data_IF_402932135182
#
_entry.id   IF_402932135182
#
_cell.length_a   1.000
_cell.length_b   1.000
_cell.length_c   1.000
_cell.angle_alpha   90.00
_cell.angle_beta   90.00
_cell.angle_gamma   90.00
#
_symmetry.space_group_name_H-M   'P 1'
#
loop_
_entity.id
_entity.type
_entity.pdbx_description
1 polymer ?
#
# COMPACT_ATOMS: atom_id res chain seq x y z
N UNK A 1 -29.77 -17.78 4.94
CA UNK A 1 -28.51 -16.54 4.53
C UNK A 1 -28.71 -15.48 5.36
N UNK A 2 -27.16 -15.52 6.29
CA UNK A 2 -26.93 -14.58 7.16
C UNK A 2 -26.65 -13.20 6.17
N UNK A 3 -26.91 -11.54 6.99
CA UNK A 3 -26.38 -10.72 5.73
C UNK A 3 -25.85 -9.78 6.99
N UNK A 4 -24.69 -9.13 6.43
CA UNK A 4 -24.11 -8.33 6.75
C UNK A 4 -24.96 -6.71 6.94
N UNK A 5 -24.21 -6.18 7.81
CA UNK A 5 -25.32 -4.86 8.13
C UNK A 5 -24.93 -3.81 7.20
N UNK A 6 -25.41 -2.99 6.95
CA UNK A 6 -25.32 -1.93 5.38
C UNK A 6 -24.08 -1.05 6.34
N UNK A 7 -23.78 -0.89 7.64
CA UNK A 7 -23.03 -0.02 7.88
C UNK A 7 -21.52 -0.32 7.54
N UNK A 8 -21.95 -2.14 7.78
CA UNK A 8 -20.44 -3.25 7.43
C UNK A 8 -19.89 -2.79 5.75
N UNK A 9 -21.06 -2.56 4.93
CA UNK A 9 -20.68 -2.77 4.14
C UNK A 9 -20.18 -1.37 3.86
N UNK A 10 -20.72 -0.07 4.27
CA UNK A 10 -20.30 0.92 4.12
C UNK A 10 -18.81 1.32 4.39
N UNK A 11 -18.06 0.60 5.76
CA UNK A 11 -16.70 0.51 5.73
C UNK A 11 -15.89 0.09 5.39
N UNK A 12 -16.17 -0.89 4.55
CA UNK A 12 -15.51 -1.85 3.45
C UNK A 12 -14.96 -0.83 2.20
N UNK A 13 -16.43 -0.27 1.80
CA UNK A 13 -15.93 0.82 0.69
C UNK A 13 -15.27 2.18 1.39
N UNK A 14 -15.30 2.83 2.33
CA UNK A 14 -14.57 3.53 2.89
C UNK A 14 -13.19 3.32 3.20
N UNK A 15 -13.10 2.15 3.56
CA UNK A 15 -11.52 1.59 3.58
C UNK A 15 -10.61 1.20 2.02
N UNK A 16 -11.72 0.84 1.51
CA UNK A 16 -11.10 0.85 -0.38
C UNK A 16 -10.68 1.68 -0.35
N UNK A 17 -11.29 2.95 -0.74
CA UNK A 17 -10.93 4.57 -0.77
C UNK A 17 -9.66 4.62 -0.02
N UNK A 18 -10.14 4.59 1.01
CA UNK A 18 -8.66 5.09 2.03
C UNK A 18 -6.73 4.29 1.50
N UNK A 19 -7.20 3.20 0.95
CA UNK A 19 -6.28 2.45 0.59
C UNK A 19 -5.38 2.63 -0.80
N UNK A 20 -6.80 3.29 -1.20
CA UNK A 20 -6.36 3.79 -2.71
C UNK A 20 -5.87 4.89 -2.56
N UNK A 21 -6.08 6.08 -1.63
CA UNK A 21 -5.17 7.25 -1.65
C UNK A 21 -4.13 6.89 -0.84
N UNK A 22 -3.71 6.22 -0.28
CA UNK A 22 -2.74 5.87 0.48
C UNK A 22 -1.50 4.95 -0.57
N UNK A 23 -2.10 4.57 -1.42
CA UNK A 23 -1.15 3.74 -2.21
C UNK A 23 -0.52 4.71 -3.83
N UNK A 24 -1.36 5.70 -3.70
CA UNK A 24 -1.86 7.00 -4.85
C UNK A 24 -0.26 7.80 -3.56
N UNK A 25 -0.23 7.79 -2.49
CA UNK A 25 0.93 9.11 -1.94
C UNK A 25 2.09 8.05 -1.49
N UNK A 26 2.11 6.27 -1.80
CA UNK A 26 3.07 5.80 -2.00
C UNK A 26 4.01 5.99 -3.09
N UNK A 27 2.94 6.09 -4.09
CA UNK A 27 3.95 5.78 -5.72
C UNK A 27 4.53 7.27 -5.96
N UNK A 28 3.90 8.79 -5.26
CA UNK A 28 4.47 9.77 -5.15
C UNK A 28 5.73 9.99 -4.31
N UNK A 29 5.87 8.93 -3.23
CA UNK A 29 7.30 8.81 -2.57
C UNK A 29 7.84 8.28 -3.43
N UNK A 30 7.81 7.32 -3.94
CA UNK A 30 8.75 6.28 -5.01
C UNK A 30 9.27 7.59 -6.38
N UNK A 31 8.29 8.19 -6.86
CA UNK A 31 8.54 8.90 -7.58
C UNK A 31 9.54 10.25 -7.14
N UNK A 32 9.37 10.96 -6.10
CA UNK A 32 10.00 11.87 -5.35
C UNK A 32 11.39 11.35 -5.43
N UNK A 33 11.75 10.35 -4.99
CA UNK A 33 13.52 9.53 -4.87
C UNK A 33 13.79 9.12 -5.86
N UNK A 34 13.12 9.19 -7.38
CA UNK A 34 13.70 9.10 -8.62
C UNK A 34 14.29 10.53 -8.99
N UNK A 35 13.56 11.68 -8.58
CA UNK A 35 14.01 13.18 -9.44
C UNK A 35 14.60 13.68 -8.15
N UNK A 36 14.89 13.69 -6.94
CA UNK A 36 15.85 14.56 -5.68
C UNK A 36 17.23 14.47 -6.17
N UNK A 37 17.55 15.51 -5.42
CA UNK A 37 19.30 15.63 -5.01
C UNK A 37 20.57 14.72 -5.78
N UNK A 38 19.75 13.78 -4.45
CA UNK A 38 20.44 12.43 -4.78
C UNK A 38 19.21 11.55 -5.36
N UNK A 39 19.54 11.29 -6.11
CA UNK A 39 18.31 10.29 -6.43
C UNK A 39 18.66 8.57 -6.46
N UNK A 40 17.48 7.97 -5.80
CA UNK A 40 17.45 6.54 -5.09
C UNK A 40 16.63 5.88 -6.71
N UNK A 41 17.13 5.62 -7.74
CA UNK A 41 16.63 5.01 -8.71
C UNK A 41 15.90 3.97 -8.73
N UNK A 42 16.70 3.21 -8.36
CA UNK A 42 16.13 1.65 -7.72
C UNK A 42 14.99 1.41 -6.56
N UNK A 43 15.54 1.92 -5.70
CA UNK A 43 14.50 2.18 -4.44
C UNK A 43 13.51 3.03 -5.31
N UNK A 44 13.35 4.24 -5.73
CA UNK A 44 11.80 4.65 -5.78
C UNK A 44 11.45 3.84 -6.86
N UNK A 45 11.73 2.99 -8.13
CA UNK A 45 11.01 2.52 -8.87
C UNK A 45 10.35 0.91 -8.03
N UNK A 46 10.67 0.93 -6.84
CA UNK A 46 10.22 -0.06 -5.92
C UNK A 46 9.19 0.15 -5.74
N UNK A 47 9.03 1.35 -5.19
CA UNK A 47 7.97 2.19 -4.08
C UNK A 47 7.51 2.47 -5.06
N UNK A 48 7.49 2.84 -6.20
CA UNK A 48 6.36 3.27 -7.29
C UNK A 48 5.55 2.21 -7.68
N UNK A 49 6.36 0.88 -7.96
CA UNK A 49 5.61 -0.05 -8.30
C UNK A 49 4.81 -0.41 -7.66
N UNK A 50 5.09 -0.53 -6.20
CA UNK A 50 4.33 -0.93 -4.71
C UNK A 50 3.34 -0.10 -4.44
N UNK A 51 3.54 1.17 -4.98
CA UNK A 51 1.93 2.07 -4.72
C UNK A 51 0.81 2.01 -5.95
N UNK A 52 1.47 1.67 -7.23
CA UNK A 52 0.50 1.22 -8.12
C UNK A 52 -0.30 -0.31 -7.75
N UNK A 53 0.96 -1.19 -7.16
CA UNK A 53 0.02 -2.37 -6.90
C UNK A 53 -1.43 -2.20 -5.62
N UNK A 54 -0.98 -1.70 -4.63
CA UNK A 54 -1.75 -1.00 -3.41
C UNK A 54 -3.25 -0.16 -4.35
N UNK A 55 -3.09 0.61 -5.13
CA UNK A 55 -3.65 1.23 -5.74
C UNK A 55 -4.70 0.19 -6.78
N UNK A 56 -4.26 -0.84 -7.82
CA UNK A 56 -4.88 -1.68 -8.27
C UNK A 56 -6.08 -2.51 -7.47
N UNK A 57 -5.32 -3.24 -6.30
CA UNK A 57 -5.70 -4.04 -5.16
C UNK A 57 -7.12 -3.18 -4.48
N UNK A 58 -7.11 -1.85 -4.02
CA UNK A 58 -7.55 -1.34 -3.66
C UNK A 58 -9.05 -0.97 -4.62
N UNK A 59 -8.78 -0.77 -5.95
CA UNK A 59 -9.77 -0.84 -6.80
C UNK A 59 -10.44 -2.14 -7.01
N UNK A 60 -9.82 -3.05 -6.60
CA UNK A 60 -10.65 -4.30 -6.82
C UNK A 60 -11.10 -4.72 -5.48
N UNK A 61 -11.08 -4.34 -4.47
CA UNK A 61 -11.61 -4.26 -3.22
C UNK A 61 -12.44 -3.49 -3.06
N UNK A 62 -12.42 -2.36 -4.08
CA UNK A 62 -13.71 -1.15 -4.10
C UNK A 62 -14.84 -1.83 -5.10
N UNK A 63 -14.80 -2.46 -5.93
CA UNK A 63 -15.28 -3.35 -7.13
C UNK A 63 -16.39 -4.43 -6.36
N UNK A 64 -15.18 -5.69 -5.35
CA UNK A 64 -16.12 -6.07 -4.51
C UNK A 64 -17.05 -5.20 -3.32
N UNK A 65 -16.68 -4.54 -3.18
CA UNK A 65 -17.53 -3.81 -1.75
C UNK A 65 -18.85 -3.35 -2.49
N UNK A 66 -18.95 -2.66 -3.73
CA UNK A 66 -20.14 -2.39 -4.08
C UNK A 66 -21.05 -3.35 -4.43
N UNK A 67 -20.51 -4.63 -4.80
CA UNK A 67 -20.94 -5.97 -5.38
C UNK A 67 -21.77 -6.35 -3.65
N UNK A 68 -21.57 -6.24 -2.53
CA UNK A 68 -21.78 -6.66 -1.16
C UNK A 68 -23.19 -6.13 -1.63
N UNK A 69 -23.38 -4.72 -1.54
CA UNK A 69 -24.21 -3.99 -1.52
C UNK A 69 -25.66 -4.82 -2.71
N UNK A 70 -25.23 -4.96 -4.28
CA UNK A 70 -26.41 -5.49 -5.08
C UNK A 70 -25.93 -6.77 -4.58
N UNK A 71 -25.16 -7.74 -3.95
CA UNK A 71 -26.11 -9.01 -3.30
C UNK A 71 -26.88 -9.11 -2.63
N UNK A 72 -27.50 -8.20 -1.89
CA UNK A 72 -28.25 -7.80 -0.66
C UNK A 72 -27.30 -8.02 0.65
N UNK A 73 -25.94 -7.77 0.46
CA UNK A 73 -25.19 -7.97 2.03
C UNK A 73 -24.96 -9.14 2.39
N UNK A 74 -24.68 -10.12 1.08
CA UNK A 74 -24.35 -11.49 1.58
C UNK A 74 -23.34 -11.20 2.46
N UNK A 75 -23.65 -12.55 3.33
CA UNK A 75 -22.28 -12.50 4.27
C UNK A 75 -20.81 -13.33 3.58
N UNK A 76 -21.33 -14.25 2.23
CA UNK A 76 -20.34 -14.59 1.22
C UNK A 76 -19.08 -13.76 0.98
N UNK A 77 -20.09 -12.95 -0.13
CA UNK A 77 -19.40 -11.81 -0.53
C UNK A 77 -18.44 -10.74 0.11
N UNK A 78 -18.73 -10.69 1.28
CA UNK A 78 -17.87 -9.82 2.94
C UNK A 78 -17.10 -10.77 3.25
N UNK A 79 -16.59 -11.82 2.91
CA UNK A 79 -15.84 -13.00 3.37
C UNK A 79 -14.85 -12.81 1.99
N UNK A 80 -15.09 -12.75 0.79
CA UNK A 80 -14.68 -12.69 -0.14
C UNK A 80 -13.55 -10.98 -0.42
N UNK A 81 -14.78 -10.38 0.21
CA UNK A 81 -14.00 -9.08 -0.14
C UNK A 81 -12.92 -8.92 1.18
N UNK A 82 -13.17 -9.49 2.14
CA UNK A 82 -12.40 -9.51 3.58
C UNK A 82 -10.96 -10.20 3.20
N UNK A 83 -11.17 -11.06 2.51
CA UNK A 83 -9.62 -12.00 1.95
C UNK A 83 -8.84 -11.19 1.15
N UNK A 84 -9.80 -10.68 0.11
CA UNK A 84 -8.63 -10.07 -0.64
C UNK A 84 -8.00 -8.59 -0.59
N UNK A 85 -9.03 -8.36 0.69
CA UNK A 85 -8.42 -6.63 1.47
C UNK A 85 -7.27 -7.40 2.44
N UNK A 86 -6.83 -8.76 3.25
CA UNK A 86 -5.98 -8.97 4.32
C UNK A 86 -4.56 -9.19 3.19
N UNK A 87 -4.79 -9.96 1.69
CA UNK A 87 -4.16 -10.16 1.04
C UNK A 87 -3.37 -9.08 0.32
N UNK A 88 -3.95 -7.65 0.23
CA UNK A 88 -3.24 -6.53 -0.09
C UNK A 88 -3.07 -5.80 0.89
N UNK A 89 -3.11 -5.92 2.55
CA UNK A 89 -2.67 -5.08 3.63
C UNK A 89 -1.04 -6.03 3.43
N UNK A 90 -1.04 -6.99 3.13
CA UNK A 90 0.11 -8.18 3.58
C UNK A 90 0.99 -7.59 2.64
N UNK A 91 0.45 -7.31 1.29
CA UNK A 91 1.57 -7.02 0.02
C UNK A 91 1.94 -5.75 0.47
N UNK A 92 1.35 -4.59 1.42
CA UNK A 92 1.64 -3.37 1.48
C UNK A 92 2.51 -3.60 3.17
N UNK A 93 2.67 -4.40 4.19
CA UNK A 93 3.72 -4.47 4.86
C UNK A 93 4.39 -4.91 4.57
N UNK A 94 4.67 -5.93 3.58
CA UNK A 94 6.48 -5.82 2.98
C UNK A 94 6.42 -4.78 1.86
N UNK A 95 6.28 -4.13 1.31
CA UNK A 95 6.33 -2.57 0.68
C UNK A 95 7.06 -2.01 1.98
N UNK A 96 6.21 -1.49 3.02
CA UNK A 96 6.44 -0.55 4.30
C UNK A 96 8.48 -1.04 4.61
N UNK A 97 8.31 -2.44 5.04
CA UNK A 97 9.42 -2.82 5.77
C UNK A 97 10.29 -2.79 4.58
N UNK A 98 10.32 -3.14 3.18
CA UNK A 98 11.58 -3.32 2.09
C UNK A 98 11.81 -1.95 2.61
N UNK A 99 11.03 -0.58 2.05
CA UNK A 99 11.34 0.68 2.32
C UNK A 99 12.00 1.30 3.64
N UNK A 100 11.66 0.78 4.96
CA UNK A 100 12.60 0.96 6.40
C UNK A 100 13.68 0.27 6.05
N UNK A 101 13.77 -0.66 5.59
CA UNK A 101 15.30 -1.40 5.51
C UNK A 101 16.65 -0.65 4.24
N UNK A 102 15.69 -0.03 3.40
CA UNK A 102 15.93 0.76 2.54
C UNK A 102 16.98 1.77 3.28
N UNK A 103 15.86 2.22 4.09
CA UNK A 103 16.23 3.62 4.41
C UNK A 103 17.24 3.97 5.31
N UNK A 104 17.08 2.83 6.14
CA UNK A 104 18.42 2.13 6.93
C UNK A 104 19.34 1.92 6.60
N UNK A 105 19.91 1.21 5.13
CA UNK A 105 21.00 1.02 4.57
C UNK A 105 21.41 2.54 4.59
N UNK A 106 20.86 2.90 4.27
CA UNK A 106 21.41 4.38 3.18
C UNK A 106 21.96 5.16 4.77
N UNK A 107 21.15 5.27 6.00
CA UNK A 107 21.66 6.22 6.59
C UNK A 107 22.84 5.59 7.56
N UNK A 108 23.05 4.18 7.36
CA UNK A 108 24.44 3.65 7.50
C UNK A 108 25.56 4.09 6.69
N UNK A 109 25.10 3.97 5.74
CA UNK A 109 26.21 4.43 4.20
C UNK A 109 26.51 5.90 4.34
N UNK A 110 25.21 6.81 4.47
CA UNK A 110 25.74 8.24 5.15
C UNK A 110 27.13 8.24 6.19
N UNK A 111 26.48 7.30 7.27
CA UNK A 111 27.58 7.84 8.56
C UNK A 111 28.95 7.50 8.39
N UNK A 112 28.95 5.96 7.61
CA UNK A 112 30.66 5.91 7.18
C UNK A 112 31.46 6.49 6.07
N UNK A 113 30.54 7.59 5.04
CA UNK A 113 31.06 8.37 4.56
C UNK A 113 31.57 9.54 4.89
N UNK A 114 30.93 9.86 6.09
CA UNK A 114 31.65 11.21 6.79
C UNK A 114 32.64 10.46 7.72
N UNK A 115 33.70 9.88 7.65
CA UNK A 115 34.38 9.80 8.41
C UNK A 115 35.80 9.99 7.16
N UNK A 116 35.97 11.25 6.99
CA UNK A 116 37.52 11.47 6.44
C UNK A 116 38.26 11.56 7.48
N UNK A 117 38.92 11.05 7.63
CA UNK A 117 40.35 11.72 8.40
C UNK A 117 40.70 11.16 9.66
N UNK A 118 40.91 9.85 10.05
CA UNK A 118 41.98 9.91 11.20
C UNK A 118 43.12 9.35 10.60
N UNK A 119 44.64 10.16 11.00
CA UNK A 119 45.84 10.55 10.62
C UNK A 119 46.94 8.88 10.07
#
# INVERSE_FOLDING_TARGET
MHKISQQTAQAAEKHALASQKHGKSIEEVGKALQEGEHPDIELGKRIEAQGKSIQKQAQENHLKAEKISEEGYSTEAYLEYSQGHIDAIETHIEAVKAYQEALAARLHKSNNSQKPGEN
#
